data_IF_324075950779
#
_entry.id   IF_324075950779
#
_cell.length_a   1.000
_cell.length_b   1.000
_cell.length_c   1.000
_cell.angle_alpha   90.00
_cell.angle_beta   90.00
_cell.angle_gamma   90.00
#
_symmetry.space_group_name_H-M   'P 1'
#
loop_
_entity.id
_entity.type
_entity.pdbx_description
1 polymer ?
#
# COMPACT_ATOMS: atom_id res chain seq x y z
N UNK A 1 -54.80 -39.64 -7.62
CA UNK A 1 -54.57 -40.55 -6.88
C UNK A 1 -53.63 -38.96 -6.15
N UNK A 2 -53.82 -39.35 -4.76
CA UNK A 2 -52.25 -38.50 -3.68
C UNK A 2 -51.32 -39.05 -3.86
N UNK A 3 -50.34 -38.33 -3.25
CA UNK A 3 -50.06 -37.93 -2.15
C UNK A 3 -48.80 -36.72 -1.96
N UNK A 4 -48.54 -35.59 -2.12
CA UNK A 4 -48.36 -35.35 -0.43
C UNK A 4 -47.00 -35.84 -0.01
N UNK A 5 -46.01 -35.13 0.39
CA UNK A 5 -45.72 -33.73 1.05
C UNK A 5 -44.01 -33.59 1.57
N UNK A 6 -44.02 -32.31 2.27
CA UNK A 6 -42.77 -32.10 3.26
C UNK A 6 -41.41 -31.06 2.14
N UNK A 7 -41.29 -29.80 2.97
CA UNK A 7 -41.25 -29.41 3.42
C UNK A 7 -39.42 -29.40 3.86
N UNK A 8 -39.15 -28.38 3.50
CA UNK A 8 -37.41 -27.89 4.33
C UNK A 8 -37.35 -26.30 4.17
N UNK A 9 -37.90 -25.41 5.63
CA UNK A 9 -37.53 -25.00 5.64
C UNK A 9 -36.23 -24.52 6.01
N UNK A 10 -34.88 -23.41 5.23
CA UNK A 10 -34.51 -22.88 5.24
C UNK A 10 -34.23 -21.97 6.01
N UNK A 11 -34.13 -21.54 6.97
CA UNK A 11 -34.25 -20.43 8.00
C UNK A 11 -32.62 -20.04 7.91
N UNK A 12 -32.01 -19.83 6.78
CA UNK A 12 -30.70 -19.05 6.72
C UNK A 12 -30.81 -17.86 7.65
N UNK A 13 -29.98 -17.99 8.56
CA UNK A 13 -29.53 -17.04 9.90
C UNK A 13 -29.31 -15.77 9.04
N UNK A 14 -29.89 -14.60 9.34
CA UNK A 14 -30.09 -13.20 9.22
C UNK A 14 -28.77 -12.13 9.56
N UNK A 15 -28.03 -13.27 9.92
CA UNK A 15 -26.80 -12.46 10.43
C UNK A 15 -25.25 -12.73 9.82
N UNK A 16 -25.31 -12.97 8.57
CA UNK A 16 -24.63 -12.46 7.81
C UNK A 16 -24.30 -11.17 6.74
N UNK A 17 -23.89 -10.38 8.36
CA UNK A 17 -24.06 -9.03 8.46
C UNK A 17 -23.04 -9.06 6.96
N UNK A 18 -23.76 -8.08 5.84
CA UNK A 18 -23.07 -7.81 5.10
C UNK A 18 -21.38 -6.79 5.15
N UNK A 19 -20.43 -7.77 5.11
CA UNK A 19 -19.00 -7.39 5.56
C UNK A 19 -18.78 -6.66 4.49
N UNK A 20 -18.88 -5.47 4.03
CA UNK A 20 -18.47 -5.02 2.85
C UNK A 20 -17.34 -5.54 2.20
N UNK A 21 -17.29 -5.99 1.11
CA UNK A 21 -15.76 -6.35 0.64
C UNK A 21 -15.08 -5.39 0.27
N UNK A 22 -14.21 -5.41 0.95
CA UNK A 22 -12.96 -3.95 0.91
C UNK A 22 -12.21 -3.87 -0.29
N UNK A 23 -13.17 -3.36 -1.49
CA UNK A 23 -12.85 -3.03 -2.48
C UNK A 23 -11.74 -2.24 -2.28
N UNK A 24 -10.61 -2.82 -3.13
CA UNK A 24 -9.38 -2.16 -2.94
C UNK A 24 -9.51 -0.58 -3.35
N UNK A 25 -9.83 0.35 -3.09
CA UNK A 25 -9.89 1.73 -4.18
C UNK A 25 -8.90 2.42 -3.96
N UNK A 26 -8.50 2.85 -5.46
CA UNK A 26 -7.02 3.67 -5.27
C UNK A 26 -6.67 5.00 -4.27
N UNK A 27 -5.50 4.66 -4.05
CA UNK A 27 -5.51 5.68 -3.24
C UNK A 27 -5.96 7.09 -2.94
N UNK A 28 -7.32 7.62 -2.83
CA UNK A 28 -8.11 8.92 -2.91
C UNK A 28 -6.93 9.74 -1.43
N UNK A 29 -6.84 10.73 -1.43
CA UNK A 29 -6.40 11.86 -0.90
C UNK A 29 -7.54 12.21 0.58
N UNK A 30 -6.98 11.60 1.70
CA UNK A 30 -8.52 11.49 2.70
C UNK A 30 -7.66 13.15 3.61
N UNK A 31 -9.33 14.00 3.36
CA UNK A 31 -9.56 14.69 3.98
C UNK A 31 -9.97 15.00 5.41
N UNK A 32 -8.71 15.37 6.32
CA UNK A 32 -8.85 15.59 7.67
C UNK A 32 -9.64 16.67 8.21
N UNK A 33 -10.72 17.79 7.57
CA UNK A 33 -11.14 18.55 7.78
C UNK A 33 -12.39 17.98 8.56
N UNK A 34 -13.46 18.71 9.93
CA UNK A 34 -14.48 18.17 10.11
C UNK A 34 -14.22 16.67 10.68
N UNK A 35 -13.46 16.03 10.99
CA UNK A 35 -13.26 14.83 11.61
C UNK A 35 -12.88 15.03 13.43
N UNK A 36 -13.10 13.87 13.84
CA UNK A 36 -12.72 13.56 15.01
C UNK A 36 -11.24 13.85 15.57
N UNK A 37 -10.70 14.23 16.39
CA UNK A 37 -9.23 14.25 16.57
C UNK A 37 -8.21 12.97 16.29
N UNK A 38 -8.86 11.49 16.88
CA UNK A 38 -8.86 10.03 16.69
C UNK A 38 -8.31 9.84 15.02
N UNK A 39 -9.85 10.09 14.49
CA UNK A 39 -10.16 10.10 12.62
C UNK A 39 -9.10 10.78 12.32
N UNK A 40 -8.88 12.31 12.19
CA UNK A 40 -8.08 13.20 11.86
C UNK A 40 -5.96 12.35 11.60
N UNK A 41 -6.00 12.08 12.91
CA UNK A 41 -4.53 11.15 12.99
C UNK A 41 -4.63 10.00 12.31
N UNK A 42 -5.48 9.28 12.43
CA UNK A 42 -5.29 7.83 11.30
C UNK A 42 -5.69 8.39 9.57
N UNK A 43 -6.05 9.38 9.05
CA UNK A 43 -6.31 9.82 7.71
C UNK A 43 -4.40 10.75 7.69
N UNK A 44 -4.11 11.63 8.65
CA UNK A 44 -2.49 12.12 8.57
C UNK A 44 -1.69 10.77 8.05
N UNK A 45 -2.22 9.55 8.93
CA UNK A 45 -1.33 8.87 8.69
C UNK A 45 -1.87 7.69 7.42
N UNK A 46 -2.64 7.72 7.22
CA UNK A 46 -2.59 7.27 5.76
C UNK A 46 -2.11 7.77 4.90
N UNK A 47 -2.20 9.19 4.50
CA UNK A 47 -1.78 10.04 3.51
C UNK A 47 -0.25 10.03 3.56
N UNK A 48 0.88 9.91 5.08
CA UNK A 48 2.01 9.52 4.95
C UNK A 48 2.27 7.98 4.53
N UNK A 49 1.27 7.09 4.49
CA UNK A 49 1.55 5.73 3.86
C UNK A 49 1.43 5.97 2.94
N UNK A 50 0.96 6.78 2.12
CA UNK A 50 0.54 6.92 0.64
C UNK A 50 1.89 7.03 0.26
N UNK A 51 2.15 8.33 0.51
CA UNK A 51 3.35 9.15 -0.09
C UNK A 51 4.40 8.61 -0.08
N UNK A 52 4.93 7.67 1.40
CA UNK A 52 6.04 7.18 1.60
C UNK A 52 5.97 5.66 0.58
N UNK A 53 5.30 5.23 0.48
CA UNK A 53 4.57 3.82 -0.70
C UNK A 53 4.88 4.50 -2.05
N UNK A 54 4.44 5.39 -2.62
CA UNK A 54 4.20 6.37 -4.08
C UNK A 54 6.02 7.07 -3.69
N UNK A 55 6.81 7.48 -3.39
CA UNK A 55 8.04 8.08 -3.31
C UNK A 55 9.25 6.67 -3.36
N UNK A 56 8.89 5.70 -2.77
CA UNK A 56 9.47 4.34 -2.93
C UNK A 56 9.10 3.74 -4.18
N UNK A 57 7.90 3.50 -4.55
CA UNK A 57 7.97 3.14 -6.58
C UNK A 57 8.47 4.31 -7.37
N UNK A 58 8.98 5.28 -7.22
CA UNK A 58 9.37 6.43 -7.87
C UNK A 58 10.69 6.10 -7.78
N UNK A 59 10.99 5.82 -6.66
CA UNK A 59 12.65 5.41 -6.40
C UNK A 59 12.87 4.34 -7.00
N UNK A 60 12.15 3.06 -7.19
CA UNK A 60 12.83 1.96 -7.45
C UNK A 60 12.55 1.70 -8.87
N UNK A 61 11.37 2.47 -9.69
CA UNK A 61 11.85 3.30 -11.00
C UNK A 61 12.57 3.82 -11.47
N UNK A 62 12.96 5.13 -10.92
CA UNK A 62 14.40 5.73 -11.10
C UNK A 62 15.91 4.72 -11.48
N UNK A 63 16.07 4.07 -10.56
CA UNK A 63 17.21 3.34 -9.86
C UNK A 63 16.68 1.85 -11.16
N UNK A 64 15.68 1.21 -11.80
CA UNK A 64 15.40 0.62 -12.98
C UNK A 64 16.07 1.31 -13.98
N UNK A 65 15.58 2.34 -14.01
CA UNK A 65 16.20 2.97 -15.19
C UNK A 65 17.52 3.42 -15.82
N UNK A 66 17.83 4.17 -14.76
CA UNK A 66 18.95 4.31 -14.74
C UNK A 66 20.15 3.23 -14.73
N UNK A 67 20.27 1.54 -14.32
CA UNK A 67 20.42 0.36 -14.70
C UNK A 67 20.50 0.11 -16.07
N UNK A 68 19.33 0.14 -16.14
CA UNK A 68 18.63 -0.06 -18.20
C UNK A 68 19.56 0.57 -18.98
N UNK A 69 19.83 2.09 -18.37
CA UNK A 69 20.63 3.08 -19.15
C UNK A 69 22.64 2.80 -19.43
N UNK A 70 22.94 2.39 -18.29
CA UNK A 70 24.52 2.11 -17.78
C UNK A 70 24.33 0.47 -18.65
N UNK A 71 23.39 -0.06 -18.73
CA UNK A 71 23.74 -1.34 -19.88
C UNK A 71 23.52 -1.41 -21.06
N UNK A 72 22.71 -0.72 -21.50
CA UNK A 72 22.86 0.21 -22.99
C UNK A 72 23.80 0.83 -23.56
N UNK A 73 24.55 1.41 -22.56
CA UNK A 73 25.59 2.18 -22.67
C UNK A 73 26.78 1.37 -23.19
N UNK A 74 26.71 0.83 -24.63
CA UNK A 74 28.28 0.40 -25.12
C UNK A 74 29.34 0.91 -25.71
N UNK A 75 28.96 2.46 -26.07
CA UNK A 75 30.12 3.28 -26.55
C UNK A 75 30.07 4.47 -25.75
N UNK A 76 31.21 4.98 -25.81
CA UNK A 76 31.95 6.19 -24.76
C UNK A 76 31.19 7.37 -25.32
N UNK A 77 30.29 7.36 -26.43
CA UNK A 77 29.57 8.38 -26.74
C UNK A 77 27.92 8.59 -25.62
N UNK A 78 27.73 7.09 -24.68
CA UNK A 78 26.45 7.54 -24.05
C UNK A 78 26.53 8.20 -22.72
N UNK A 79 25.94 9.21 -21.91
CA UNK A 79 25.71 9.87 -20.99
C UNK A 79 26.31 9.14 -19.62
N UNK A 80 26.68 9.61 -18.78
CA UNK A 80 27.37 9.19 -17.30
C UNK A 80 26.18 8.60 -16.84
N UNK A 81 26.09 7.25 -16.22
CA UNK A 81 24.72 7.14 -15.10
C UNK A 81 24.65 8.10 -14.34
N UNK A 82 23.25 8.04 -13.66
CA UNK A 82 22.42 9.45 -13.02
C UNK A 82 23.16 9.15 -11.39
N UNK A 83 23.17 7.88 -11.40
CA UNK A 83 23.43 7.80 -9.31
C UNK A 83 25.10 6.69 -10.08
N UNK A 84 26.24 7.23 -9.12
CA UNK A 84 27.65 6.51 -8.65
C UNK A 84 27.07 5.20 -8.02
N UNK A 85 27.63 4.25 -7.75
CA UNK A 85 27.78 3.16 -6.70
C UNK A 85 27.22 2.90 -5.78
N UNK A 86 27.71 4.29 -4.69
CA UNK A 86 27.65 4.94 -3.57
C UNK A 86 26.32 5.60 -2.93
N UNK A 87 25.69 6.45 -4.08
CA UNK A 87 24.82 6.74 -4.32
C UNK A 87 23.67 5.78 -4.34
N UNK A 88 23.81 4.80 -5.39
CA UNK A 88 22.81 4.10 -5.44
C UNK A 88 22.34 2.81 -4.70
N UNK A 89 23.60 2.33 -3.79
CA UNK A 89 23.32 1.67 -2.37
C UNK A 89 23.02 2.64 -1.15
N UNK A 90 22.77 4.00 -1.56
CA UNK A 90 22.34 4.62 -0.19
C UNK A 90 21.32 4.51 -0.62
N UNK A 91 20.49 5.10 -1.88
CA UNK A 91 18.98 5.24 -2.41
C UNK A 91 18.37 3.84 -1.52
N UNK A 92 19.17 2.21 -2.02
CA UNK A 92 18.37 1.46 -1.79
C UNK A 92 18.25 0.96 -0.46
N UNK A 93 19.63 1.74 0.69
CA UNK A 93 19.25 1.35 2.29
C UNK A 93 18.08 2.46 2.67
N UNK A 94 18.47 3.81 1.58
CA UNK A 94 16.62 4.43 2.04
C UNK A 94 15.20 4.35 2.08
N UNK A 95 15.35 2.98 0.92
CA UNK A 95 13.95 2.52 0.11
C UNK A 95 13.81 1.73 1.77
N UNK A 96 14.89 0.85 2.10
CA UNK A 96 14.71 -0.06 2.89
C UNK A 96 14.43 0.14 4.47
N UNK A 97 14.94 0.69 4.47
CA UNK A 97 14.45 1.71 5.71
C UNK A 97 13.09 2.45 6.10
N UNK A 98 12.52 3.40 4.97
CA UNK A 98 11.28 3.92 4.85
C UNK A 98 10.45 2.96 4.92
N UNK A 99 10.41 2.01 4.21
CA UNK A 99 9.43 0.92 3.87
C UNK A 99 9.22 0.00 5.32
N UNK A 100 10.56 -0.14 5.84
CA UNK A 100 10.78 -1.14 7.36
C UNK A 100 9.83 -0.27 8.05
N UNK A 101 10.21 1.11 8.11
CA UNK A 101 9.51 2.08 9.30
C UNK A 101 8.37 2.02 9.50
N UNK A 102 8.05 2.43 7.74
CA UNK A 102 6.15 2.58 6.91
C UNK A 102 5.76 1.01 8.32
N UNK A 103 5.96 0.09 7.54
CA UNK A 103 5.67 -1.55 8.15
C UNK A 103 5.65 -1.40 9.67
N UNK A 104 6.49 -1.13 10.64
CA UNK A 104 6.37 -0.84 11.99
C UNK A 104 5.37 -0.35 12.31
N UNK A 105 4.94 1.58 11.86
CA UNK A 105 3.89 1.88 12.45
C UNK A 105 2.98 1.36 11.61
N UNK A 106 2.04 0.73 10.71
CA UNK A 106 1.06 -0.40 10.13
C UNK A 106 1.25 -1.03 11.21
N UNK A 107 1.88 -2.08 11.82
CA UNK A 107 1.82 -2.98 12.68
C UNK A 107 1.07 -2.52 14.20
N UNK A 108 1.81 -1.23 14.78
CA UNK A 108 1.47 -0.59 16.05
C UNK A 108 -0.03 -0.18 15.18
N UNK A 109 -0.33 0.62 14.14
CA UNK A 109 -1.86 0.88 13.98
C UNK A 109 -2.70 -0.18 14.46
N UNK A 110 -2.37 -1.59 13.37
CA UNK A 110 -3.45 -2.75 13.48
C UNK A 110 -3.33 -2.97 15.12
N UNK A 111 -2.36 -2.99 16.22
CA UNK A 111 -2.59 -3.55 17.68
C UNK A 111 -3.53 -2.76 18.01
N UNK A 112 -3.59 -1.74 17.84
CA UNK A 112 -4.13 -0.21 18.38
C UNK A 112 -6.01 -0.37 18.06
N UNK A 113 -5.88 -1.39 17.19
CA UNK A 113 -7.35 -1.26 16.51
C UNK A 113 -7.77 -2.90 17.24
N UNK A 114 -6.81 -3.63 17.64
CA UNK A 114 -7.53 -5.12 18.39
C UNK A 114 -7.89 -4.97 19.86
N UNK A 115 -7.21 -3.72 20.35
CA UNK A 115 -7.54 -3.59 22.12
C UNK A 115 -8.74 -2.40 22.16
#
# INVERSE_FOLDING_TARGET
MAHASNARTDAGCPCASDRPTALFKPFEWVEGEGLSSSLQSHAVFLNDARDVVQGAQTLVQLLGWDEDRRDAASSDTEPAPLFDACQRSSLQRFLAVSLGLLHARIEAQCEALTE
#
